data_IF_451843632747
#
_entry.id   IF_451843632747
#
_cell.length_a   1.000
_cell.length_b   1.000
_cell.length_c   1.000
_cell.angle_alpha   90.00
_cell.angle_beta   90.00
_cell.angle_gamma   90.00
#
_symmetry.space_group_name_H-M   'P 1'
#
loop_
_entity.id
_entity.type
_entity.pdbx_description
1 polymer ?
#
# COMPACT_ATOMS: atom_id res chain seq x y z
N UNK A 1 -31.42 9.38 -11.91
CA UNK A 1 -31.71 8.90 -10.36
C UNK A 1 -30.18 9.86 -10.03
N UNK A 2 -30.06 10.36 -8.39
CA UNK A 2 -28.71 11.25 -8.47
C UNK A 2 -28.42 10.22 -7.21
N UNK A 3 -27.53 9.38 -7.72
CA UNK A 3 -26.95 8.57 -6.58
C UNK A 3 -26.11 9.48 -6.31
N UNK A 4 -26.08 9.10 -4.51
CA UNK A 4 -24.74 9.84 -3.87
C UNK A 4 -23.59 8.69 -3.35
N UNK A 5 -22.08 9.18 -3.08
CA UNK A 5 -21.19 8.85 -2.84
C UNK A 5 -21.22 9.37 -1.42
N UNK A 6 -21.10 8.27 -1.04
CA UNK A 6 -20.95 8.18 1.00
C UNK A 6 -19.22 8.81 1.23
N UNK A 7 -19.12 9.72 2.01
CA UNK A 7 -17.68 9.69 2.36
C UNK A 7 -17.01 8.69 3.60
N UNK A 8 -15.50 8.83 3.31
CA UNK A 8 -14.60 7.80 3.74
C UNK A 8 -15.14 7.22 5.36
N UNK A 9 -15.75 7.55 5.75
CA UNK A 9 -15.47 7.89 7.35
C UNK A 9 -17.14 6.92 7.24
N UNK A 10 -17.88 7.30 6.39
CA UNK A 10 -19.41 6.30 6.63
C UNK A 10 -19.20 5.10 6.40
N UNK A 11 -18.39 5.31 5.00
CA UNK A 11 -18.05 3.75 4.75
C UNK A 11 -17.38 3.16 5.47
N UNK A 12 -16.36 3.55 5.85
CA UNK A 12 -15.64 2.48 7.23
C UNK A 12 -16.45 2.51 8.02
N UNK A 13 -17.16 3.19 9.03
CA UNK A 13 -18.10 2.40 10.11
C UNK A 13 -19.35 1.38 9.69
N UNK A 14 -19.41 1.41 8.32
CA UNK A 14 -20.69 0.68 7.80
C UNK A 14 -19.60 -0.56 7.73
N UNK A 15 -18.34 -0.55 7.02
CA UNK A 15 -17.85 -2.34 7.08
C UNK A 15 -17.35 -2.37 7.93
N UNK A 16 -17.40 -1.67 9.52
CA UNK A 16 -16.74 -2.17 10.61
C UNK A 16 -18.01 -3.04 11.08
N UNK A 17 -18.86 -2.65 10.97
CA UNK A 17 -20.72 -3.03 11.21
C UNK A 17 -20.87 -4.18 11.04
N UNK A 18 -20.74 -4.28 9.53
CA UNK A 18 -20.46 -5.61 8.93
C UNK A 18 -19.91 -6.48 9.29
N UNK A 19 -18.18 -6.08 9.32
CA UNK A 19 -17.27 -7.27 9.78
C UNK A 19 -17.47 -7.37 11.34
N UNK A 20 -18.24 -6.90 12.01
CA UNK A 20 -18.33 -6.88 13.21
C UNK A 20 -19.84 -8.08 13.66
N UNK A 21 -20.78 -8.41 12.31
CA UNK A 21 -21.86 -9.21 12.82
C UNK A 21 -21.33 -10.64 11.50
N UNK A 22 -20.52 -10.42 10.80
CA UNK A 22 -19.66 -11.80 10.20
C UNK A 22 -18.38 -11.17 10.35
N UNK A 23 -17.57 -11.98 11.19
CA UNK A 23 -16.26 -12.13 11.21
C UNK A 23 -15.50 -12.38 9.90
N UNK A 24 -16.33 -13.20 8.91
CA UNK A 24 -15.72 -14.06 7.81
C UNK A 24 -16.56 -13.86 6.73
N UNK A 25 -16.58 -13.81 5.12
CA UNK A 25 -17.14 -13.47 4.34
C UNK A 25 -16.75 -13.53 3.12
N UNK A 26 -16.99 -14.97 2.11
CA UNK A 26 -16.31 -15.52 1.69
C UNK A 26 -16.02 -15.03 0.14
N UNK A 27 -16.65 -14.29 -0.24
CA UNK A 27 -17.03 -13.07 -1.92
C UNK A 27 -16.94 -11.64 -1.53
N UNK A 28 -16.94 -11.43 -2.65
CA UNK A 28 -16.64 -9.67 -3.11
C UNK A 28 -18.52 -9.16 -3.12
N UNK A 29 -18.89 -10.07 -3.77
CA UNK A 29 -20.55 -9.49 -3.96
C UNK A 29 -20.99 -9.52 -2.44
N UNK A 30 -20.75 -10.63 -1.66
CA UNK A 30 -20.89 -10.71 -0.40
C UNK A 30 -21.36 -9.94 0.00
N UNK A 31 -19.98 -9.58 0.05
CA UNK A 31 -19.26 -8.31 1.19
C UNK A 31 -19.82 -6.72 0.84
N UNK A 32 -20.17 -6.69 -0.79
CA UNK A 32 -20.55 -5.67 -1.51
C UNK A 32 -21.56 -5.21 -1.17
N UNK A 33 -22.99 -6.76 -1.26
CA UNK A 33 -23.98 -6.72 -0.74
C UNK A 33 -24.52 -6.43 0.70
N UNK A 34 -23.88 -6.67 1.91
CA UNK A 34 -23.90 -6.63 2.99
C UNK A 34 -23.95 -4.73 3.27
N UNK A 35 -22.55 -4.80 3.26
CA UNK A 35 -22.26 -3.10 3.27
C UNK A 35 -23.40 -2.01 2.28
N UNK A 36 -23.73 -2.78 1.30
CA UNK A 36 -24.29 -1.77 1.26
C UNK A 36 -25.87 -1.82 1.33
N UNK A 37 -26.13 -2.91 1.90
CA UNK A 37 -27.29 -3.06 3.14
C UNK A 37 -27.22 -2.46 4.57
N UNK A 38 -26.16 -1.94 5.43
CA UNK A 38 -26.00 -1.08 5.81
C UNK A 38 -26.33 0.47 5.62
N UNK A 39 -25.26 0.46 4.33
CA UNK A 39 -25.25 2.22 4.08
C UNK A 39 -26.91 2.23 3.53
N UNK A 40 -27.58 1.88 3.30
CA UNK A 40 -28.77 2.07 3.12
C UNK A 40 -29.73 2.37 4.02
N UNK A 41 -29.60 2.29 5.17
CA UNK A 41 -30.50 2.44 6.38
C UNK A 41 -29.91 3.80 6.46
N UNK A 42 -28.92 4.25 5.87
CA UNK A 42 -28.78 5.93 6.20
C UNK A 42 -29.23 6.69 5.31
N UNK A 43 -28.74 6.29 4.35
CA UNK A 43 -29.18 7.07 3.04
C UNK A 43 -29.94 6.08 1.93
N UNK A 44 -30.56 5.93 1.37
CA UNK A 44 -31.19 4.81 0.07
C UNK A 44 -30.60 5.33 -1.05
N UNK A 45 -29.97 6.41 -1.41
CA UNK A 45 -29.05 6.86 -2.79
C UNK A 45 -27.53 6.52 -2.86
N UNK A 46 -27.28 5.80 -1.47
CA UNK A 46 -25.73 5.64 -1.14
C UNK A 46 -25.83 4.43 -2.28
N UNK A 47 -24.58 4.68 -3.29
CA UNK A 47 -23.82 3.67 -3.72
C UNK A 47 -22.27 3.50 -3.48
N UNK A 48 -21.77 2.21 -3.44
CA UNK A 48 -20.36 1.99 -3.16
C UNK A 48 -19.72 0.73 -4.05
N UNK A 49 -18.25 0.85 -4.49
CA UNK A 49 -18.02 -0.17 -5.51
C UNK A 49 -17.08 -1.27 -4.57
N UNK A 50 -17.31 -2.58 -5.11
CA UNK A 50 -16.83 -3.56 -4.02
C UNK A 50 -14.85 -3.05 -4.31
N UNK A 51 -14.01 -2.49 -4.79
CA UNK A 51 -13.10 -2.17 -4.68
C UNK A 51 -12.68 -0.99 -3.65
N UNK A 52 -14.05 -0.11 -4.03
CA UNK A 52 -13.77 1.25 -2.80
C UNK A 52 -14.33 0.72 -1.34
N UNK A 53 -15.04 -0.58 -1.14
CA UNK A 53 -14.73 -1.13 -0.22
C UNK A 53 -13.72 -1.85 0.58
N UNK A 54 -13.19 -2.64 -0.60
CA UNK A 54 -11.65 -2.97 -0.21
C UNK A 54 -10.41 -2.30 -0.01
N UNK A 55 -10.45 -0.75 -0.49
CA UNK A 55 -9.29 0.11 -0.12
C UNK A 55 -9.56 0.49 1.14
N UNK A 56 -10.72 1.10 1.17
CA UNK A 56 -11.26 1.81 2.34
C UNK A 56 -11.11 0.83 3.46
N UNK A 57 -11.02 -0.30 3.63
CA UNK A 57 -11.21 -1.44 4.32
C UNK A 57 -9.50 -1.85 4.90
N UNK A 58 -8.74 -1.96 4.12
CA UNK A 58 -7.60 -2.27 4.24
C UNK A 58 -6.62 -1.05 4.47
N UNK A 59 -6.76 0.03 4.26
CA UNK A 59 -6.34 1.43 4.66
C UNK A 59 -6.71 1.69 5.75
N UNK A 60 -8.08 1.54 6.48
CA UNK A 60 -8.36 1.62 7.92
C UNK A 60 -7.84 0.38 8.62
N UNK A 61 -7.49 -0.84 8.21
CA UNK A 61 -7.01 -2.12 8.86
C UNK A 61 -8.20 -2.62 9.56
N UNK A 62 -9.59 -2.50 8.46
CA UNK A 62 -11.21 -2.77 8.99
C UNK A 62 -10.90 -4.63 8.58
N UNK A 63 -10.53 -4.83 7.50
CA UNK A 63 -9.97 -5.90 7.20
C UNK A 63 -9.13 -6.94 6.85
N UNK A 64 -9.46 -7.98 7.05
CA UNK A 64 -7.89 -8.43 6.25
C UNK A 64 -8.23 -9.41 5.30
N UNK A 65 -7.86 -9.38 4.07
CA UNK A 65 -8.09 -10.35 2.33
C UNK A 65 -7.16 -10.89 2.33
N UNK A 66 -8.08 -12.03 2.18
CA UNK A 66 -6.68 -13.65 1.53
C UNK A 66 -7.30 -13.86 0.29
N UNK A 67 -6.15 -13.40 -0.66
CA UNK A 67 -6.69 -13.71 -2.20
C UNK A 67 -6.22 -14.92 -2.53
N UNK A 68 -7.40 -15.68 -3.57
CA UNK A 68 -7.05 -16.51 -4.48
C UNK A 68 -6.71 -15.73 -5.95
N UNK A 69 -5.56 -17.04 -6.49
CA UNK A 69 -4.90 -16.00 -7.53
C UNK A 69 -5.23 -16.99 -8.41
N UNK A 70 -5.62 -16.56 -10.29
CA UNK A 70 -5.21 -17.11 -11.43
C UNK A 70 -4.20 -16.78 -11.97
N UNK A 71 -3.94 -17.81 -12.98
CA UNK A 71 -2.81 -17.21 -14.08
C UNK A 71 -3.77 -16.57 -15.10
N UNK A 72 -2.66 -15.95 -15.49
CA UNK A 72 -3.05 -14.73 -16.60
C UNK A 72 -2.23 -14.48 -17.68
N UNK A 73 -2.33 -14.63 -18.99
CA UNK A 73 -1.51 -14.21 -19.80
C UNK A 73 -0.67 -13.10 -20.16
N UNK A 74 -0.70 -12.04 -18.88
CA UNK A 74 -0.13 -10.60 -18.81
C UNK A 74 1.31 -11.21 -18.62
N UNK A 75 2.15 -10.44 -19.40
CA UNK A 75 3.51 -10.47 -19.54
C UNK A 75 4.24 -9.93 -18.54
N UNK A 76 3.61 -8.28 -18.09
CA UNK A 76 4.34 -7.01 -17.46
C UNK A 76 3.90 -6.87 -16.10
N UNK A 77 4.68 -6.98 -15.42
CA UNK A 77 4.28 -6.66 -13.70
C UNK A 77 3.52 -5.08 -13.77
N UNK A 78 2.44 -5.10 -12.90
CA UNK A 78 1.79 -3.83 -12.84
C UNK A 78 2.79 -3.35 -11.88
N UNK A 79 2.55 -1.67 -12.03
CA UNK A 79 2.70 -0.62 -11.16
C UNK A 79 1.63 -0.32 -9.59
N UNK A 80 0.56 -0.60 -9.77
CA UNK A 80 -0.62 -0.28 -9.51
C UNK A 80 -1.17 -1.47 -9.27
N UNK A 81 -1.24 -1.66 -7.68
CA UNK A 81 -1.83 -3.02 -6.99
C UNK A 81 -3.63 -3.34 -7.41
N UNK A 82 -3.83 -4.65 -8.27
CA UNK A 82 -5.47 -4.51 -8.78
C UNK A 82 -6.40 -4.72 -7.55
N UNK A 83 -5.54 -4.90 -6.03
CA UNK A 83 -6.48 -5.31 -5.06
C UNK A 83 -7.17 -3.99 -4.16
N UNK A 84 -5.79 -2.77 -4.35
CA UNK A 84 -6.53 -1.91 -3.69
C UNK A 84 -5.55 -0.65 -4.06
N UNK A 85 -5.49 -0.83 -5.27
CA UNK A 85 -4.41 0.42 -6.22
C UNK A 85 -3.41 1.37 -5.09
N UNK A 86 -2.61 0.99 -4.27
CA UNK A 86 -1.51 1.20 -3.88
C UNK A 86 -0.40 0.88 -4.84
N UNK A 87 0.99 2.11 -4.89
CA UNK A 87 1.70 1.63 -5.76
C UNK A 87 2.60 0.26 -5.58
N UNK A 88 3.16 -0.78 -6.02
CA UNK A 88 3.82 -1.52 -5.60
C UNK A 88 5.47 -1.65 -5.85
N UNK A 89 5.77 -1.91 -4.64
CA UNK A 89 6.79 -2.17 -4.44
C UNK A 89 7.92 -3.18 -4.77
N UNK A 90 9.54 -2.85 -6.20
CA UNK A 90 10.18 -3.58 -6.40
C UNK A 90 10.68 -4.75 -5.27
N UNK A 91 10.95 -5.81 -5.73
CA UNK A 91 11.68 -6.45 -4.67
C UNK A 91 13.03 -7.04 -5.70
N UNK A 92 13.88 -6.63 -5.60
CA UNK A 92 15.17 -6.84 -5.87
C UNK A 92 16.38 -7.86 -5.58
N UNK A 93 16.99 -8.81 -6.33
CA UNK A 93 18.05 -9.64 -5.71
C UNK A 93 19.26 -9.39 -6.41
N UNK A 94 20.02 -9.95 -6.04
CA UNK A 94 21.65 -9.63 -6.67
C UNK A 94 21.67 -10.97 -7.52
N UNK A 95 21.88 -10.93 -9.00
CA UNK A 95 22.54 -11.79 -9.47
C UNK A 95 23.55 -12.94 -9.56
N UNK A 96 23.56 -13.96 -9.75
CA UNK A 96 25.51 -14.74 -9.86
C UNK A 96 26.72 -13.45 -10.46
N UNK A 97 26.07 -12.78 -11.68
CA UNK A 97 26.94 -12.01 -12.21
C UNK A 97 27.16 -10.81 -11.42
N UNK A 98 26.00 -10.15 -10.21
CA UNK A 98 26.46 -9.14 -9.37
C UNK A 98 25.23 -7.98 -9.99
N UNK A 99 24.67 -8.19 -10.94
CA UNK A 99 23.76 -6.90 -11.54
C UNK A 99 22.36 -7.75 -10.29
N UNK A 100 21.65 -6.38 -10.21
CA UNK A 100 20.46 -6.58 -9.53
C UNK A 100 19.04 -6.54 -10.30
N UNK A 101 18.09 -7.92 -10.22
CA UNK A 101 17.20 -8.06 -10.95
C UNK A 101 15.96 -8.37 -10.06
N UNK A 102 14.81 -8.05 -10.68
CA UNK A 102 13.83 -7.49 -9.73
C UNK A 102 13.17 -8.94 -10.27
N UNK A 103 12.84 -9.51 -9.36
CA UNK A 103 11.95 -10.65 -9.19
C UNK A 103 10.92 -10.78 -8.84
N UNK A 104 10.04 -9.94 -8.03
CA UNK A 104 8.73 -9.88 -7.82
C UNK A 104 8.74 -8.47 -6.93
N UNK A 105 6.95 -8.01 -7.57
CA UNK A 105 6.85 -6.98 -6.80
C UNK A 105 5.17 -7.23 -5.77
N UNK A 106 5.50 -6.74 -4.39
CA UNK A 106 4.84 -6.41 -3.51
C UNK A 106 4.41 -5.53 -3.29
N UNK A 107 2.37 -5.49 -3.19
CA UNK A 107 1.74 -4.27 -2.29
C UNK A 107 2.51 -3.74 -0.83
N UNK A 108 2.46 -2.39 -0.49
CA UNK A 108 2.82 -1.87 0.74
C UNK A 108 1.78 -1.87 1.75
N UNK A 109 0.58 -2.45 1.30
CA UNK A 109 -0.60 -2.38 2.07
C UNK A 109 -1.75 -3.37 2.47
N UNK A 110 -1.98 -4.06 1.13
CA UNK A 110 -2.52 -5.53 1.04
C UNK A 110 -1.74 -6.40 0.82
N UNK A 111 -1.55 -7.94 0.79
CA UNK A 111 -0.62 -9.31 0.68
C UNK A 111 -0.75 -9.83 -0.87
N UNK A 112 -1.48 -8.64 -1.75
CA UNK A 112 -0.94 -9.03 -2.74
C UNK A 112 0.39 -9.11 -3.53
N UNK A 113 0.97 -9.93 -4.15
CA UNK A 113 2.08 -10.49 -4.31
C UNK A 113 1.89 -10.96 -5.50
N UNK A 114 3.11 -10.31 -6.69
CA UNK A 114 3.13 -10.92 -7.97
C UNK A 114 4.52 -11.33 -8.58
N UNK A 115 4.98 -12.22 -9.11
CA UNK A 115 6.47 -12.81 -9.59
C UNK A 115 6.68 -12.78 -10.85
N UNK A 116 7.24 -13.67 -11.46
CA UNK A 116 7.48 -13.54 -13.19
C UNK A 116 5.98 -14.65 -13.84
N UNK A 117 5.50 -15.19 -13.40
CA UNK A 117 4.08 -15.62 -13.46
C UNK A 117 2.71 -14.94 -12.80
N UNK A 118 2.69 -13.97 -14.28
CA UNK A 118 1.55 -12.50 -13.69
C UNK A 118 0.39 -13.96 -13.15
N UNK A 119 0.31 -13.42 -11.64
CA UNK A 119 -1.41 -13.84 -11.07
C UNK A 119 -1.92 -13.04 -10.66
N UNK A 120 -3.67 -12.76 -11.32
CA UNK A 120 -4.33 -12.17 -11.16
C UNK A 120 -5.45 -12.29 -9.84
N UNK A 121 -5.59 -11.45 -8.86
CA UNK A 121 -6.58 -11.93 -7.95
C UNK A 121 -8.21 -12.47 -9.16
N UNK A 122 -8.28 -13.52 -8.71
CA UNK A 122 -9.81 -14.61 -9.02
C UNK A 122 -10.44 -14.27 -8.24
N UNK A 123 -10.23 -14.59 -6.67
CA UNK A 123 -11.61 -14.67 -5.76
C UNK A 123 -10.87 -13.79 -4.27
N UNK A 124 -11.68 -13.33 -3.58
CA UNK A 124 -11.07 -12.54 -2.28
C UNK A 124 -12.19 -12.93 -1.51
N UNK A 125 -11.71 -14.13 0.07
CA UNK A 125 -11.98 -13.55 0.86
C UNK A 125 -11.81 -12.83 2.43
N UNK A 126 -12.61 -12.19 2.72
CA UNK A 126 -12.19 -11.27 3.66
C UNK A 126 -12.95 -11.64 4.87
N UNK A 127 -11.90 -11.22 6.28
CA UNK A 127 -11.87 -11.45 7.76
C UNK A 127 -11.72 -10.52 8.50
N UNK A 128 -12.58 -10.43 9.44
CA UNK A 128 -12.62 -8.96 10.49
C UNK A 128 -11.10 -8.84 10.86
N UNK A 129 -10.37 -7.74 10.77
CA UNK A 129 -9.20 -7.62 11.44
C UNK A 129 -9.55 -7.43 12.93
N UNK A 130 -8.38 -8.50 13.65
CA UNK A 130 -8.93 -8.16 15.18
C UNK A 130 -8.47 -6.77 15.64
N UNK A 131 -9.26 -6.16 16.53
CA UNK A 131 -9.86 -4.88 17.12
C UNK A 131 -8.08 -4.74 17.69
N UNK A 132 -6.74 -5.44 18.22
CA UNK A 132 -5.97 -4.95 18.74
C UNK A 132 -4.65 -4.52 18.13
N UNK A 133 -4.56 -4.92 16.71
CA UNK A 133 -3.25 -5.12 15.69
C UNK A 133 -2.88 -4.16 15.01
N UNK A 134 -2.91 -2.98 15.06
CA UNK A 134 -2.25 -1.47 14.70
C UNK A 134 -2.96 -0.40 15.74
N UNK A 135 -1.70 0.03 16.25
CA UNK A 135 -1.47 0.89 16.77
C UNK A 135 -1.55 2.46 15.86
N UNK A 136 -1.92 3.55 16.47
CA UNK A 136 -2.13 4.87 15.48
C UNK A 136 -0.79 4.97 15.07
N UNK A 137 0.41 4.52 15.76
CA UNK A 137 2.11 4.93 15.06
C UNK A 137 1.64 4.01 13.63
N UNK A 138 0.98 2.77 14.01
CA UNK A 138 1.18 1.55 12.74
C UNK A 138 0.27 2.08 11.40
N UNK A 139 -1.10 2.51 11.53
CA UNK A 139 -1.55 3.68 10.66
C UNK A 139 -1.11 4.73 10.08
N UNK A 140 -0.42 5.68 10.82
CA UNK A 140 0.64 6.69 10.58
C UNK A 140 2.12 6.58 9.54
N UNK A 141 2.38 5.03 10.03
CA UNK A 141 3.42 4.62 9.12
C UNK A 141 3.10 4.17 7.22
N UNK A 142 1.40 3.64 7.62
CA UNK A 142 1.13 3.28 6.68
C UNK A 142 0.43 4.54 5.59
N UNK A 143 0.67 5.58 6.15
CA UNK A 143 -0.12 6.74 5.45
C UNK A 143 1.70 7.44 4.85
N UNK A 144 2.72 7.44 5.65
CA UNK A 144 3.59 7.80 5.35
C UNK A 144 4.62 6.75 4.14
N UNK A 145 4.05 5.53 4.53
CA UNK A 145 4.95 4.58 2.93
C UNK A 145 3.41 5.24 1.79
N UNK A 146 2.66 5.17 1.92
CA UNK A 146 1.96 5.42 0.85
C UNK A 146 2.25 6.84 0.64
N UNK A 147 2.93 7.68 0.63
CA UNK A 147 3.39 8.78 0.53
C UNK A 147 4.45 8.79 -0.38
N UNK A 148 5.60 7.97 0.23
CA UNK A 148 6.50 7.85 -0.24
C UNK A 148 6.28 6.94 -1.62
N UNK A 149 5.64 5.93 -1.70
CA UNK A 149 4.90 5.38 -2.79
C UNK A 149 4.50 6.28 -4.59
N UNK A 150 3.69 7.46 -3.81
CA UNK A 150 3.14 8.53 -4.82
C UNK A 150 4.72 8.94 -5.26
N UNK A 151 5.45 9.40 -4.28
CA UNK A 151 6.71 10.67 -4.86
C UNK A 151 7.47 9.14 -5.53
N UNK A 152 7.41 8.42 -5.25
CA UNK A 152 8.26 7.46 -6.59
C UNK A 152 7.65 7.41 -8.30
N UNK A 153 6.17 7.47 -7.65
CA UNK A 153 5.27 7.68 -8.82
C UNK A 153 5.24 8.96 -9.52
N UNK A 154 5.35 9.70 -8.85
CA UNK A 154 5.54 10.61 -9.77
C UNK A 154 6.96 11.48 -9.93
N UNK A 155 8.01 10.61 -9.47
CA UNK A 155 9.10 10.18 -10.39
C UNK A 155 9.55 9.85 -11.46
N UNK A 156 8.81 8.75 -11.72
CA UNK A 156 8.86 8.12 -13.23
C UNK A 156 8.16 8.90 -13.84
N UNK A 157 6.73 9.71 -13.83
CA UNK A 157 6.08 10.24 -14.34
C UNK A 157 7.30 11.76 -14.86
N UNK A 158 8.05 12.16 -14.19
CA UNK A 158 8.97 12.95 -14.68
C UNK A 158 9.97 12.56 -15.08
N UNK A 159 10.82 11.52 -15.21
CA UNK A 159 11.16 10.88 -16.12
C UNK A 159 10.79 11.00 -17.40
N UNK A 160 9.95 10.30 -17.64
CA UNK A 160 9.45 9.67 -19.09
C UNK A 160 8.88 11.26 -19.27
N UNK A 161 8.55 12.21 -18.77
CA UNK A 161 7.86 13.55 -19.58
C UNK A 161 9.12 14.58 -20.25
N UNK A 162 10.11 14.36 -19.45
CA UNK A 162 11.54 15.15 -19.66
C UNK A 162 12.50 14.32 -20.34
N UNK A 163 11.90 13.46 -20.86
CA UNK A 163 13.61 12.27 -21.67
C UNK A 163 13.36 12.88 -23.15
N UNK A 164 14.83 13.10 -23.83
CA UNK A 164 14.65 13.94 -24.96
C UNK A 164 14.41 15.20 -25.25
N UNK A 165 13.88 15.94 -23.57
CA UNK A 165 13.83 17.32 -23.68
C UNK A 165 15.27 17.93 -23.44
N UNK A 166 15.11 19.35 -23.69
CA UNK A 166 16.66 20.42 -22.90
C UNK A 166 16.50 20.16 -21.31
N UNK A 167 15.71 19.93 -21.33
CA UNK A 167 15.61 19.88 -19.55
C UNK A 167 15.52 18.56 -18.62
N UNK A 168 16.22 17.33 -19.78
CA UNK A 168 16.36 15.95 -18.90
C UNK A 168 17.72 16.06 -17.74
N UNK A 169 18.84 16.62 -17.96
CA UNK A 169 19.19 16.65 -16.81
C UNK A 169 18.85 17.40 -15.84
N UNK A 170 18.08 18.10 -15.36
CA UNK A 170 17.58 18.90 -14.75
C UNK A 170 16.55 18.30 -13.89
N UNK A 171 15.77 17.46 -15.02
CA UNK A 171 14.77 16.30 -14.51
C UNK A 171 15.46 15.39 -13.80
N UNK A 172 16.68 14.85 -14.07
CA UNK A 172 17.33 13.45 -13.15
C UNK A 172 17.82 13.85 -11.90
N UNK A 173 17.91 15.38 -11.58
CA UNK A 173 18.22 15.94 -10.67
C UNK A 173 17.35 16.07 -9.43
N UNK A 174 16.12 16.68 -10.30
CA UNK A 174 14.73 16.58 -9.58
C UNK A 174 14.78 15.45 -9.14
N UNK A 175 14.82 14.34 -9.61
CA UNK A 175 14.63 12.86 -9.31
C UNK A 175 15.60 12.09 -8.38
N UNK A 176 16.67 12.55 -8.30
CA UNK A 176 17.19 12.02 -7.46
C UNK A 176 17.34 12.86 -5.97
N UNK A 177 17.10 14.46 -5.82
CA UNK A 177 16.08 14.92 -4.68
C UNK A 177 15.46 14.27 -4.11
N UNK A 178 14.43 13.58 -5.20
CA UNK A 178 13.27 13.20 -4.32
C UNK A 178 13.25 11.60 -4.16
N UNK A 179 14.36 10.98 -4.93
CA UNK A 179 14.61 10.00 -4.54
C UNK A 179 15.61 9.73 -2.68
N UNK A 180 16.24 10.90 -2.70
CA UNK A 180 16.72 11.02 -1.15
C UNK A 180 16.05 11.51 -0.19
N UNK A 181 14.79 12.32 -0.35
CA UNK A 181 13.29 12.18 0.37
C UNK A 181 12.82 11.60 0.72
N UNK A 182 12.80 10.22 0.38
CA UNK A 182 11.50 9.33 0.67
C UNK A 182 12.82 7.85 0.43
N UNK A 183 14.00 7.28 0.35
CA UNK A 183 14.51 6.15 0.62
C UNK A 183 16.25 6.58 1.36
N UNK A 184 16.84 7.73 1.57
CA UNK A 184 18.03 8.05 2.44
C UNK A 184 17.95 7.92 3.71
N UNK A 185 19.25 6.37 3.81
CA UNK A 185 19.33 6.34 5.40
C UNK A 185 19.74 7.69 5.85
N UNK A 186 20.49 8.47 5.37
CA UNK A 186 21.59 9.58 5.89
C UNK A 186 20.44 10.91 6.41
N UNK A 187 19.92 10.88 5.49
CA UNK A 187 18.65 12.23 5.20
C UNK A 187 17.69 11.82 7.18
N UNK A 188 17.65 12.43 8.05
CA UNK A 188 16.76 12.32 8.82
C UNK A 188 15.19 12.36 8.70
N UNK A 189 15.05 13.37 7.52
CA UNK A 189 13.53 14.16 7.02
C UNK A 189 13.66 12.65 5.97
N UNK A 190 14.19 12.29 5.64
CA UNK A 190 13.90 10.53 5.22
C UNK A 190 12.05 9.97 5.53
N UNK A 191 11.11 9.88 4.69
CA UNK A 191 9.95 9.17 4.56
C UNK A 191 10.37 7.60 5.17
N UNK A 192 11.65 6.90 5.26
CA UNK A 192 12.00 6.17 5.77
C UNK A 192 12.82 6.34 7.13
N UNK A 193 13.01 7.26 7.23
CA UNK A 193 13.59 7.71 8.42
C UNK A 193 12.29 7.95 9.64
N UNK A 194 11.61 9.19 8.99
CA UNK A 194 10.81 8.98 9.89
C UNK A 194 9.46 7.86 10.42
N UNK A 195 9.43 6.97 9.54
CA UNK A 195 8.92 5.46 9.31
C UNK A 195 9.39 4.93 10.02
N UNK A 196 10.48 4.82 10.70
CA UNK A 196 11.41 4.01 10.94
C UNK A 196 11.12 4.52 12.91
N UNK A 197 11.36 6.07 12.90
CA UNK A 197 11.62 6.80 14.60
C UNK A 197 10.01 6.15 15.07
N UNK A 198 8.70 6.24 13.87
CA UNK A 198 7.47 6.27 14.53
C UNK A 198 7.30 5.04 14.77
N UNK A 199 8.02 3.85 14.49
CA UNK A 199 8.31 2.52 14.91
C UNK A 199 8.51 2.22 16.62
N UNK A 200 9.66 2.75 16.69
CA UNK A 200 10.76 2.77 17.71
C UNK A 200 9.99 3.69 19.02
N UNK A 201 9.06 4.08 19.16
CA UNK A 201 8.50 5.65 20.13
C UNK A 201 9.34 5.18 21.45
N UNK A 202 10.07 5.76 21.72
CA UNK A 202 10.55 6.01 23.02
C UNK A 202 12.53 5.65 23.42
N UNK A 203 12.61 5.01 21.78
CA UNK A 203 14.16 4.83 21.75
C UNK A 203 14.85 5.97 21.03
N UNK A 204 16.35 6.49 21.20
CA UNK A 204 17.07 6.82 20.16
C UNK A 204 16.91 6.60 19.06
N UNK A 205 16.33 8.00 18.12
CA UNK A 205 15.83 7.49 16.55
C UNK A 205 17.25 6.93 15.77
N UNK A 206 16.79 6.23 14.87
CA UNK A 206 17.80 5.39 14.28
C UNK A 206 18.96 5.82 13.53
N UNK A 207 18.46 6.93 12.71
CA UNK A 207 19.88 7.57 12.14
C UNK A 207 20.64 8.51 13.34
N UNK A 208 20.44 8.33 14.28
CA UNK A 208 21.22 9.01 15.91
C UNK A 208 22.59 7.84 15.92
N UNK A 209 22.33 6.61 15.61
CA UNK A 209 23.17 5.69 16.30
C UNK A 209 24.19 5.25 15.36
N UNK A 210 25.22 5.11 16.01
CA UNK A 210 26.33 5.02 15.43
C UNK A 210 26.40 3.76 14.58
N UNK A 211 26.53 3.90 13.38
CA UNK A 211 26.78 2.48 12.54
C UNK A 211 27.41 1.20 12.97
N UNK A 212 28.63 1.92 13.72
CA UNK A 212 29.77 0.58 14.20
C UNK A 212 29.14 0.85 15.93
N UNK A 213 28.55 0.05 15.89
CA UNK A 213 28.57 -0.33 17.78
C UNK A 213 28.96 -1.79 17.65
N UNK A 214 29.84 -2.38 18.51
CA UNK A 214 30.35 -3.63 18.71
C UNK A 214 29.10 -5.04 19.42
N UNK A 215 27.68 -3.78 19.65
CA UNK A 215 27.00 -4.65 20.33
C UNK A 215 25.91 -4.95 19.02
N UNK A 216 25.93 -4.77 18.08
CA UNK A 216 24.63 -4.56 16.85
C UNK A 216 25.38 -5.82 15.76
N UNK A 217 26.65 -6.65 15.96
CA UNK A 217 27.39 -7.33 14.79
C UNK A 217 26.41 -8.67 14.38
N UNK A 218 25.42 -9.13 15.60
CA UNK A 218 24.69 -10.40 15.08
C UNK A 218 22.99 -9.44 15.31
N UNK A 219 22.14 -10.12 14.29
CA UNK A 219 21.32 -9.92 14.09
C UNK A 219 20.69 -9.64 12.92
#
# INVERSE_FOLDING_TARGET
>A
MRFKVPDEEVVSQAINKVMTKNNHIETQTEFLRLVRKELSKLDEDYRVSGERIRRIGLDNNLIKITIEYRESDIKDLPHICPVCRNAMSPVMNRSLEGEYVEIKRKCSVCPYTIGKTVLVPGRYVFSRAKNNDLSQQELSVRKLKKAGAKIKEAMGLIEEALKGTDLEERGSELVSDLKEMVDSPELAISIKNISLDMKQSGKDPIWTRPTVSIKNSEK
#
